data_IF_770877450145
#
_entry.id   IF_770877450145
#
_cell.length_a   1.000
_cell.length_b   1.000
_cell.length_c   1.000
_cell.angle_alpha   90.00
_cell.angle_beta   90.00
_cell.angle_gamma   90.00
#
_symmetry.space_group_name_H-M   'P 1'
#
loop_
_entity.id
_entity.type
_entity.pdbx_description
1 polymer ?
#
# COMPACT_ATOMS: atom_id res chain seq x y z
N UNK A 1 11.63 -3.50 33.00
CA UNK A 1 11.55 -2.06 32.02
C UNK A 1 11.52 -2.64 30.63
N UNK A 2 10.06 -2.40 30.24
CA UNK A 2 9.89 -2.63 28.80
C UNK A 2 10.94 -1.32 27.64
N UNK A 3 11.67 -1.80 26.91
CA UNK A 3 12.68 -1.12 26.19
C UNK A 3 11.69 -0.13 25.24
N UNK A 4 11.95 1.30 25.50
CA UNK A 4 11.35 2.22 24.80
C UNK A 4 11.85 1.68 23.44
N UNK A 5 10.76 1.46 22.32
CA UNK A 5 10.98 1.07 20.83
C UNK A 5 11.00 2.62 20.38
N UNK A 6 12.27 3.39 20.20
CA UNK A 6 13.00 4.20 19.19
C UNK A 6 12.10 4.01 17.92
N UNK A 7 10.71 4.69 17.83
CA UNK A 7 10.49 4.17 16.54
C UNK A 7 11.39 4.62 15.06
N UNK A 8 11.66 3.88 14.40
CA UNK A 8 12.42 3.46 13.26
C UNK A 8 11.97 4.58 12.48
N UNK A 9 12.51 4.99 11.34
CA UNK A 9 12.76 6.35 10.37
C UNK A 9 11.36 5.31 9.59
N UNK A 10 10.41 6.31 9.44
CA UNK A 10 9.06 5.86 8.56
C UNK A 10 9.57 6.39 7.04
N UNK A 11 10.31 5.08 6.21
CA UNK A 11 10.58 5.17 5.03
C UNK A 11 9.47 4.65 4.39
N UNK A 12 8.26 5.26 3.82
CA UNK A 12 7.16 5.08 3.36
C UNK A 12 6.22 5.69 2.93
N UNK A 13 4.95 5.67 2.35
CA UNK A 13 4.11 6.88 1.87
C UNK A 13 3.55 7.16 2.96
N UNK A 14 3.03 8.47 3.18
CA UNK A 14 2.56 9.69 4.32
C UNK A 14 0.47 9.34 4.18
N UNK A 15 0.02 8.87 3.64
CA UNK A 15 -1.22 9.35 2.99
C UNK A 15 -2.10 10.03 3.85
N UNK A 16 -1.81 10.43 5.26
CA UNK A 16 -2.74 10.78 6.32
C UNK A 16 -2.21 11.76 6.92
N UNK A 17 -3.29 12.67 7.87
CA UNK A 17 -2.15 13.10 8.85
C UNK A 17 -1.38 12.63 10.31
N UNK A 18 -0.71 13.21 10.75
CA UNK A 18 -0.20 12.37 11.61
C UNK A 18 -0.38 12.04 12.44
N UNK A 19 -1.24 12.26 13.61
CA UNK A 19 -2.27 11.50 13.63
C UNK A 19 -2.87 9.94 13.81
N UNK A 20 -3.57 10.63 12.47
CA UNK A 20 -3.74 8.61 11.40
C UNK A 20 -2.73 8.30 11.24
N UNK A 21 -1.74 8.61 11.04
CA UNK A 21 -0.86 7.74 10.06
C UNK A 21 -0.23 7.06 11.64
N UNK A 22 -0.12 7.48 12.47
CA UNK A 22 -0.25 6.71 13.83
C UNK A 22 -0.82 5.91 14.40
N UNK A 23 -2.51 5.47 14.07
CA UNK A 23 -3.11 4.96 14.11
C UNK A 23 -2.95 4.08 13.16
N UNK A 24 -2.87 3.99 11.99
CA UNK A 24 -2.97 3.28 10.65
C UNK A 24 -1.70 2.44 11.08
N UNK A 25 -0.33 2.89 11.20
CA UNK A 25 1.00 1.83 11.79
C UNK A 25 0.38 1.09 12.86
N UNK A 26 -0.54 1.49 13.65
CA UNK A 26 -0.83 0.41 15.02
C UNK A 26 -1.74 -0.76 14.24
N UNK A 27 -2.18 -0.64 13.42
CA UNK A 27 -2.98 -1.83 12.92
C UNK A 27 -1.82 -3.12 12.36
N UNK A 28 -0.82 -2.56 12.02
CA UNK A 28 -0.22 -3.93 11.94
C UNK A 28 0.20 -4.52 10.55
N UNK A 29 -0.33 -4.18 9.55
CA UNK A 29 -0.82 -4.74 8.40
C UNK A 29 0.04 -5.62 7.77
N UNK A 30 1.67 -5.61 7.81
CA UNK A 30 2.24 -6.46 7.70
C UNK A 30 2.44 -7.75 8.41
N UNK A 31 2.07 -7.49 9.88
CA UNK A 31 1.80 -8.66 10.69
C UNK A 31 0.48 -9.41 10.18
N UNK A 32 -0.89 -8.66 9.95
CA UNK A 32 -1.62 -9.35 9.14
C UNK A 32 -1.36 -10.02 7.89
N UNK A 33 -1.17 -9.74 7.09
CA UNK A 33 0.22 -10.55 5.66
C UNK A 33 0.77 -11.67 5.76
N UNK A 34 1.15 -11.68 6.91
CA UNK A 34 2.46 -12.86 7.57
C UNK A 34 1.42 -14.12 7.76
N UNK A 35 0.47 -13.32 9.15
CA UNK A 35 -0.92 -13.86 9.30
C UNK A 35 -1.71 -14.83 8.01
N UNK A 36 -2.16 -14.33 7.13
CA UNK A 36 -2.88 -14.89 6.10
C UNK A 36 -1.81 -15.57 4.97
N UNK A 37 -0.44 -14.96 5.08
CA UNK A 37 0.28 -15.74 3.91
C UNK A 37 1.10 -16.75 4.51
N UNK A 38 0.87 -17.28 5.66
CA UNK A 38 2.43 -18.11 6.59
C UNK A 38 3.45 -18.58 5.66
N UNK A 39 3.19 -19.74 4.36
CA UNK A 39 4.18 -19.93 3.81
C UNK A 39 4.79 -19.26 2.69
N UNK A 40 4.60 -17.78 2.23
CA UNK A 40 5.36 -17.10 1.58
C UNK A 40 6.84 -16.86 2.18
N UNK A 41 7.34 -16.95 1.18
CA UNK A 41 9.05 -16.31 1.17
C UNK A 41 8.55 -14.74 1.46
N UNK A 42 10.03 -14.53 2.13
CA UNK A 42 9.99 -13.07 2.73
C UNK A 42 9.63 -11.75 1.66
N UNK A 43 10.03 -12.10 0.17
CA UNK A 43 9.89 -11.19 -1.14
C UNK A 43 8.46 -11.68 -1.31
N UNK A 44 7.68 -12.61 -1.26
CA UNK A 44 5.98 -12.55 -1.40
C UNK A 44 5.39 -12.09 0.09
N UNK A 45 5.90 -12.08 1.48
CA UNK A 45 5.37 -11.44 1.96
C UNK A 45 5.52 -9.84 2.36
N UNK A 46 6.54 -9.24 1.66
CA UNK A 46 6.16 -8.20 1.36
C UNK A 46 5.56 -7.50 0.19
N UNK A 47 5.25 -8.06 -0.85
CA UNK A 47 4.37 -7.89 -2.09
C UNK A 47 2.97 -7.97 -1.18
N UNK A 48 2.71 -8.90 -0.09
CA UNK A 48 1.32 -9.19 0.29
C UNK A 48 1.28 -7.72 1.58
N UNK A 49 1.93 -7.36 2.23
CA UNK A 49 1.92 -6.23 2.86
C UNK A 49 1.86 -5.39 2.21
N UNK A 50 2.39 -4.71 1.30
CA UNK A 50 2.42 -3.10 0.14
C UNK A 50 1.06 -3.54 0.04
N UNK A 51 0.45 -4.58 -0.71
CA UNK A 51 -0.62 -5.30 -1.38
C UNK A 51 -2.16 -4.32 0.11
N UNK A 52 -1.41 -4.84 1.36
CA UNK A 52 -2.73 -4.61 2.41
C UNK A 52 -2.80 -3.24 2.71
N UNK A 53 -1.32 -3.08 2.76
CA UNK A 53 -1.27 -0.79 2.78
C UNK A 53 -2.25 -0.43 1.57
N UNK A 54 -2.16 -0.89 0.10
CA UNK A 54 -3.29 -0.36 -0.64
C UNK A 54 -4.50 -0.35 -0.10
N UNK A 55 -5.15 -1.65 -0.05
CA UNK A 55 -6.61 -1.79 0.39
C UNK A 55 -6.96 -0.96 1.46
N UNK A 56 -6.16 -1.43 2.60
CA UNK A 56 -6.76 -0.23 3.50
C UNK A 56 -6.03 1.78 3.66
N UNK A 57 -5.07 1.76 2.82
CA UNK A 57 -5.19 3.22 2.88
C UNK A 57 -6.53 3.99 1.58
N UNK A 58 -7.21 2.73 1.01
CA UNK A 58 -8.30 2.72 -0.14
C UNK A 58 -9.60 2.72 1.02
N UNK A 59 -9.75 2.14 1.22
CA UNK A 59 -11.05 2.11 2.18
C UNK A 59 -10.68 2.73 3.91
N UNK A 60 -9.87 3.34 4.11
CA UNK A 60 -10.37 4.54 4.81
C UNK A 60 -10.21 6.07 3.95
N UNK A 61 -10.05 6.18 2.86
CA UNK A 61 -10.50 7.41 1.91
C UNK A 61 -11.93 7.07 1.38
N UNK A 62 -12.35 5.92 1.12
CA UNK A 62 -13.64 5.97 0.84
C UNK A 62 -14.85 5.92 1.51
N UNK A 63 -14.36 5.88 3.22
CA UNK A 63 -15.10 5.81 4.35
C UNK A 63 -15.21 7.57 4.57
N UNK A 64 -14.83 7.86 4.08
CA UNK A 64 -14.90 9.45 4.32
C UNK A 64 -15.57 10.24 2.76
N UNK A 65 -15.43 9.73 1.89
CA UNK A 65 -15.49 10.49 0.37
C UNK A 65 -16.41 9.94 -0.26
N UNK A 66 -16.81 10.78 -0.94
CA UNK A 66 -18.39 10.65 -1.74
C UNK A 66 -17.86 9.58 -3.09
N UNK A 67 -19.35 9.15 -3.55
CA UNK A 67 -19.30 8.34 -5.06
C UNK A 67 -18.41 9.24 -6.14
N UNK A 68 -18.02 10.04 -6.37
CA UNK A 68 -17.41 10.73 -7.27
C UNK A 68 -15.72 10.27 -6.89
N UNK A 69 -15.44 11.20 -5.81
CA UNK A 69 -14.49 10.73 -5.61
C UNK A 69 -13.88 9.13 -5.60
N UNK A 70 -14.62 8.25 -4.79
CA UNK A 70 -14.36 7.12 -4.76
C UNK A 70 -14.24 6.27 -6.50
N UNK A 71 -14.87 7.00 -6.99
CA UNK A 71 -15.23 6.67 -8.35
C UNK A 71 -13.75 7.00 -9.05
N UNK A 72 -13.33 7.61 -8.68
CA UNK A 72 -11.68 8.82 -9.56
C UNK A 72 -10.77 8.17 -8.73
N UNK A 73 -10.79 7.27 -7.54
CA UNK A 73 -9.36 6.63 -6.90
C UNK A 73 -9.39 5.24 -7.69
N UNK A 74 -10.02 4.34 -7.52
CA UNK A 74 -10.96 3.18 -8.29
C UNK A 74 -10.07 3.04 -9.52
N UNK A 75 -10.44 4.64 -10.60
CA UNK A 75 -9.46 4.74 -11.86
C UNK A 75 -8.29 4.72 -11.52
N UNK A 76 -7.46 5.39 -10.86
CA UNK A 76 -6.44 5.89 -10.35
C UNK A 76 -5.84 4.54 -10.00
N UNK A 77 -5.79 4.22 -8.94
CA UNK A 77 -5.85 2.45 -8.39
C UNK A 77 -5.42 1.36 -10.08
N UNK A 78 -6.37 1.48 -10.94
CA UNK A 78 -6.23 0.66 -11.71
C UNK A 78 -5.20 1.15 -12.68
N UNK A 79 -5.62 2.47 -12.72
CA UNK A 79 -4.02 2.82 -13.65
C UNK A 79 -2.61 2.57 -13.37
N UNK A 80 -2.27 2.70 -11.91
CA UNK A 80 -0.80 2.45 -11.34
C UNK A 80 -0.91 0.93 -11.16
N UNK A 81 -1.87 -0.05 -11.65
CA UNK A 81 -1.65 -0.83 -11.89
C UNK A 81 -1.27 -1.66 -12.89
N UNK A 82 -2.03 -0.26 -14.17
CA UNK A 82 -2.18 -0.67 -15.55
C UNK A 82 -0.66 -0.64 -16.00
N UNK A 83 -0.14 0.80 -15.19
CA UNK A 83 1.24 1.51 -15.93
C UNK A 83 2.22 1.59 -15.04
N UNK A 84 2.67 0.62 -14.47
CA UNK A 84 3.64 0.77 -13.08
C UNK A 84 4.66 1.79 -13.26
N UNK A 85 5.79 1.59 -14.19
CA UNK A 85 6.76 2.38 -14.54
C UNK A 85 6.66 3.54 -15.59
N UNK A 86 4.86 3.86 -15.78
CA UNK A 86 5.15 5.40 -16.06
C UNK A 86 4.63 6.15 -14.95
N UNK A 87 3.95 5.50 -14.06
CA UNK A 87 3.51 6.49 -12.60
C UNK A 87 4.64 7.48 -11.94
N UNK A 88 6.18 6.43 -12.03
CA UNK A 88 7.23 6.97 -10.96
C UNK A 88 7.78 8.44 -11.48
N UNK A 89 6.88 9.24 -12.41
CA UNK A 89 7.51 10.39 -12.66
C UNK A 89 6.08 11.60 -12.80
N UNK A 90 5.19 11.17 -12.64
CA UNK A 90 3.80 12.38 -13.22
C UNK A 90 3.80 12.89 -11.55
N UNK A 91 3.77 14.11 -11.37
CA UNK A 91 3.23 15.42 -10.39
C UNK A 91 1.89 15.12 -10.77
N UNK A 92 1.44 14.83 -9.54
CA UNK A 92 -0.03 15.37 -10.05
C UNK A 92 -1.37 14.00 -9.61
N UNK A 93 -1.11 12.89 -9.58
CA UNK A 93 -1.58 11.61 -9.05
C UNK A 93 -1.79 11.43 -7.91
N UNK A 94 -2.67 10.66 -7.27
CA UNK A 94 -2.91 10.53 -5.89
C UNK A 94 -1.92 9.49 -5.11
N UNK A 95 -1.84 9.55 -4.14
CA UNK A 95 -0.83 8.27 -3.44
C UNK A 95 -1.47 7.77 -3.40
N UNK A 96 -2.60 6.68 -3.69
CA UNK A 96 -2.92 5.91 -4.02
C UNK A 96 -2.25 4.73 -5.76
N UNK A 97 -2.65 5.48 -6.62
CA UNK A 97 -1.92 5.47 -7.96
C UNK A 97 -0.29 5.08 -7.47
N UNK A 98 0.61 5.93 -6.98
CA UNK A 98 1.90 5.55 -6.73
C UNK A 98 1.93 4.12 -5.80
N UNK A 99 1.47 4.14 -4.74
CA UNK A 99 1.06 2.81 -4.13
C UNK A 99 1.16 1.77 -4.76
N UNK A 100 0.07 1.56 -5.34
CA UNK A 100 -0.71 0.71 -6.43
C UNK A 100 0.26 0.58 -7.69
N UNK A 101 0.99 1.70 -7.90
CA UNK A 101 2.56 1.27 -8.94
C UNK A 101 3.30 0.54 -8.71
N UNK A 102 3.92 0.97 -7.10
CA UNK A 102 4.93 0.31 -6.80
C UNK A 102 4.42 -0.89 -5.90
N UNK A 103 3.36 -1.30 -5.71
CA UNK A 103 3.18 -2.40 -5.23
C UNK A 103 3.64 -3.37 -6.56
N UNK A 104 2.70 -3.08 -7.77
CA UNK A 104 2.83 -4.22 -8.66
C UNK A 104 4.03 -4.04 -9.40
N UNK A 105 4.89 -2.97 -9.75
CA UNK A 105 6.52 -3.17 -10.41
C UNK A 105 7.11 -4.26 -9.43
N UNK A 106 6.96 -4.03 -8.04
CA UNK A 106 7.73 -5.01 -6.94
C UNK A 106 6.79 -6.90 -7.14
N UNK A 107 5.69 -6.67 -7.07
CA UNK A 107 5.12 -7.92 -7.87
C UNK A 107 5.54 -8.63 -9.01
N UNK A 108 5.87 -8.10 -9.86
CA UNK A 108 5.92 -8.26 -10.97
C UNK A 108 7.65 -9.41 -11.24
N UNK A 109 8.06 -8.74 -10.40
CA UNK A 109 9.74 -9.71 -10.42
C UNK A 109 9.43 -10.57 -10.34
N UNK A 110 8.39 -11.55 -8.88
CA UNK A 110 8.30 -12.62 -8.54
C UNK A 110 7.61 -13.29 -8.66
N UNK A 111 6.38 -12.87 -9.49
CA UNK A 111 5.22 -13.49 -9.82
C UNK A 111 5.64 -14.19 -11.41
N UNK A 112 5.41 -15.39 -11.20
CA UNK A 112 5.68 -16.72 -12.51
C UNK A 112 4.57 -16.09 -13.36
N UNK A 113 5.29 -16.59 -14.47
CA UNK A 113 3.99 -16.10 -15.73
C UNK A 113 3.37 -17.81 -15.28
N UNK A 114 1.93 -17.57 -15.22
CA UNK A 114 0.87 -18.17 -15.92
C UNK A 114 0.83 -18.65 -17.32
N UNK A 115 1.22 -20.01 -17.40
CA UNK A 115 1.07 -20.11 -19.02
C UNK A 115 -0.30 -19.97 -19.44
#
# INVERSE_FOLDING_TARGET
MPASRKPLPKEGFQPFSPEAQNAFEKCEFALLASLAYPYFSKTQLQAGADLMNVFFVFDEYTDVENEIVVAQLGIEIMDGLRNPHKCCNIKGGSILRKMAAEFWANTMSIATPSC
#
